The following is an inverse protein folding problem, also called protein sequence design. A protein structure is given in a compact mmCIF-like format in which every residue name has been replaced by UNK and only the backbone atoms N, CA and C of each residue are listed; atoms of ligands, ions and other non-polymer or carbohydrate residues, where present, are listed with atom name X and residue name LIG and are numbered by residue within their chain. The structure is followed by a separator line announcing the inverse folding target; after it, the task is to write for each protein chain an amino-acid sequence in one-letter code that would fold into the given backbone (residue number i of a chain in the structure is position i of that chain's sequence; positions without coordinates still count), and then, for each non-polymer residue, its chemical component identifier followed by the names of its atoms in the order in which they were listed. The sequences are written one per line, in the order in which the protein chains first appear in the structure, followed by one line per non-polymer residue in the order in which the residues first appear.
data_IF_536195002742
#
_entry.id   IF_536195002742
#
_cell.length_a   1.000
_cell.length_b   1.000
_cell.length_c   1.000
_cell.angle_alpha   90.00
_cell.angle_beta   90.00
_cell.angle_gamma   90.00
#
_symmetry.space_group_name_H-M   'P 1'
#
loop_
_entity.id
_entity.type
_entity.pdbx_description
1 polymer ?
#
# COMPACT_ATOMS: atom_id res chain seq x y z
N UNK A 1 33.58 30.81 -31.84
CA UNK A 1 33.23 29.62 -30.71
C UNK A 1 31.66 29.56 -30.51
N UNK A 2 31.11 28.79 -31.01
CA UNK A 2 29.97 28.08 -30.20
C UNK A 2 29.61 27.15 -29.60
N UNK A 3 28.91 27.69 -28.31
CA UNK A 3 29.07 26.97 -27.20
C UNK A 3 28.28 25.66 -27.67
N UNK A 4 28.67 24.58 -27.53
CA UNK A 4 28.31 23.00 -27.57
C UNK A 4 27.10 22.94 -26.38
N UNK A 5 27.15 23.74 -25.20
CA UNK A 5 26.20 23.54 -24.06
C UNK A 5 24.76 23.97 -24.25
N UNK A 6 23.61 23.63 -24.96
CA UNK A 6 22.28 23.75 -24.96
C UNK A 6 21.92 24.32 -23.41
N UNK A 7 21.31 25.71 -23.42
CA UNK A 7 20.62 25.82 -22.32
C UNK A 7 19.71 25.45 -21.53
N UNK A 8 20.34 24.83 -20.47
CA UNK A 8 19.44 24.26 -19.35
C UNK A 8 18.82 25.39 -18.08
N UNK A 9 17.60 25.05 -18.08
CA UNK A 9 16.55 26.50 -17.40
C UNK A 9 16.72 25.80 -15.72
N UNK A 10 17.26 26.19 -14.58
CA UNK A 10 17.61 26.00 -13.40
C UNK A 10 16.76 25.50 -12.26
N UNK A 11 15.56 25.52 -13.01
CA UNK A 11 14.51 25.01 -12.13
C UNK A 11 14.00 23.94 -12.93
N UNK A 12 14.23 22.76 -13.85
CA UNK A 12 14.03 21.39 -14.35
C UNK A 12 13.15 20.85 -12.69
N UNK A 13 11.39 20.75 -12.80
CA UNK A 13 11.18 20.08 -11.47
C UNK A 13 11.55 18.33 -11.42
N UNK A 14 11.91 17.84 -10.77
CA UNK A 14 12.37 16.68 -10.00
C UNK A 14 11.05 15.98 -10.70
N UNK A 15 11.66 14.86 -11.88
CA UNK A 15 10.43 13.73 -12.27
C UNK A 15 10.35 13.41 -11.47
N UNK A 16 8.77 13.24 -10.66
CA UNK A 16 8.40 12.24 -9.47
C UNK A 16 8.82 11.24 -10.71
N UNK A 17 8.91 9.62 -9.19
CA UNK A 17 8.89 8.68 -9.94
C UNK A 17 7.41 8.28 -10.49
N UNK A 18 7.37 8.12 -11.25
CA UNK A 18 6.10 7.30 -12.32
C UNK A 18 5.80 5.93 -11.98
N UNK A 19 5.04 5.38 -11.11
CA UNK A 19 4.52 3.98 -11.22
C UNK A 19 4.38 3.66 -12.37
N UNK A 20 5.72 2.23 -12.81
CA UNK A 20 5.19 1.73 -13.93
C UNK A 20 3.70 1.00 -13.74
N UNK A 21 2.91 0.94 -15.02
CA UNK A 21 1.64 0.40 -14.67
C UNK A 21 1.47 -1.01 -13.87
N UNK A 22 2.41 -1.98 -13.81
CA UNK A 22 2.56 -2.80 -12.94
C UNK A 22 2.79 -2.81 -11.54
N UNK A 23 3.64 -1.73 -11.28
CA UNK A 23 3.49 -1.21 -9.78
C UNK A 23 2.19 -0.74 -9.22
N UNK A 24 1.60 0.18 -10.30
CA UNK A 24 0.15 0.44 -10.56
C UNK A 24 -0.70 -0.59 -9.87
N UNK A 25 -0.55 -1.28 -10.86
CA UNK A 25 -1.87 -2.95 -10.63
C UNK A 25 -1.54 -3.68 -9.12
N UNK A 26 -0.28 -3.92 -8.93
CA UNK A 26 -0.08 -4.72 -7.70
C UNK A 26 -0.07 -3.56 -6.64
N UNK A 27 -0.01 -2.32 -6.89
CA UNK A 27 -0.67 -1.58 -5.54
C UNK A 27 -1.91 -1.27 -5.36
N UNK A 28 -2.83 -1.41 -6.45
CA UNK A 28 -4.09 -1.33 -6.13
C UNK A 28 -4.49 -2.67 -5.68
N UNK A 29 -3.85 -4.11 -5.96
CA UNK A 29 -4.43 -5.35 -5.50
C UNK A 29 -3.86 -5.42 -4.33
N UNK A 30 -3.11 -4.95 -3.43
CA UNK A 30 -2.50 -4.51 -2.18
C UNK A 30 -3.54 -4.18 -1.76
N UNK A 31 -3.87 -2.84 -2.11
CA UNK A 31 -5.52 -2.07 -1.24
C UNK A 31 -6.70 -3.09 -0.76
N UNK A 32 -7.17 -3.81 -2.76
CA UNK A 32 -7.67 -4.41 -2.54
C UNK A 32 -7.75 -5.51 -1.34
N UNK A 33 -6.90 -6.39 -1.31
CA UNK A 33 -6.79 -8.02 -0.47
C UNK A 33 -6.88 -7.32 0.66
N UNK A 34 -6.33 -5.57 1.17
CA UNK A 34 -6.31 -5.60 2.85
C UNK A 34 -7.61 -4.78 2.61
N UNK A 35 -8.42 -4.52 2.26
CA UNK A 35 -9.87 -3.78 2.31
C UNK A 35 -10.77 -5.48 2.41
N UNK A 36 -10.25 -6.49 1.79
CA UNK A 36 -10.99 -7.76 1.66
C UNK A 36 -10.80 -8.41 2.93
N UNK A 37 -10.01 -8.28 3.58
CA UNK A 37 -8.82 -8.37 4.85
C UNK A 37 -9.94 -8.22 5.89
N UNK A 38 -10.17 -7.05 6.03
CA UNK A 38 -10.63 -6.38 7.07
C UNK A 38 -12.34 -6.63 7.19
N UNK A 39 -12.54 -7.18 6.02
CA UNK A 39 -13.99 -7.96 6.13
C UNK A 39 -13.67 -9.67 7.16
N UNK A 40 -12.83 -9.76 7.14
CA UNK A 40 -12.72 -11.78 6.91
C UNK A 40 -11.80 -10.72 8.81
N UNK A 41 -11.35 -9.80 9.38
CA UNK A 41 -11.10 -9.66 10.41
C UNK A 41 -11.99 -9.64 11.54
N UNK A 42 -13.47 -9.78 11.09
CA UNK A 42 -14.49 -9.41 12.17
C UNK A 42 -14.93 -11.39 12.29
N UNK A 43 -14.76 -11.83 11.31
CA UNK A 43 -15.45 -13.43 11.11
C UNK A 43 -14.39 -14.37 11.90
N UNK A 44 -13.04 -13.71 11.80
CA UNK A 44 -11.45 -14.06 12.61
C UNK A 44 -11.69 -13.52 13.57
N UNK A 45 -11.94 -12.79 13.93
CA UNK A 45 -11.59 -12.04 14.83
C UNK A 45 -12.44 -11.79 16.28
N UNK A 46 -14.16 -12.61 16.07
CA UNK A 46 -15.29 -12.47 16.64
C UNK A 46 -14.53 -14.02 17.06
N UNK A 47 -14.33 -14.64 16.30
CA UNK A 47 -13.64 -16.25 16.70
C UNK A 47 -12.49 -16.46 17.94
N UNK A 48 -11.55 -15.29 17.79
CA UNK A 48 -10.48 -15.40 18.09
C UNK A 48 -10.78 -15.02 20.04
N UNK A 49 -11.83 -14.21 19.61
CA UNK A 49 -11.84 -13.09 21.15
C UNK A 49 -13.29 -13.97 21.86
N UNK A 50 -13.99 -15.04 21.19
CA UNK A 50 -14.76 -16.06 21.57
C UNK A 50 -14.04 -17.05 22.32
N UNK A 51 -12.80 -17.27 21.29
CA UNK A 51 -12.10 -18.29 22.32
C UNK A 51 -11.08 -17.68 23.18
N UNK A 52 -10.69 -16.21 23.63
CA UNK A 52 -10.36 -16.20 24.58
C UNK A 52 -11.45 -15.77 25.87
N UNK A 53 -12.33 -15.43 25.70
CA UNK A 53 -12.88 -15.68 26.53
C UNK A 53 -13.99 -16.62 27.10
N UNK A 54 -13.84 -18.07 26.04
CA UNK A 54 -14.15 -19.25 26.66
C UNK A 54 -13.23 -20.17 27.54
N UNK A 55 -11.85 -19.65 27.53
CA UNK A 55 -10.33 -20.12 28.43
C UNK A 55 -10.55 -19.05 29.35
N UNK A 56 -11.12 -17.93 29.48
CA UNK A 56 -10.84 -17.06 30.97
C UNK A 56 -11.80 -17.54 31.39
N UNK A 57 -12.90 -17.54 31.02
CA UNK A 57 -14.74 -18.48 31.62
C UNK A 57 -14.52 -19.61 31.94
N UNK A 58 -13.47 -20.62 31.92
CA UNK A 58 -13.17 -21.84 32.20
C UNK A 58 -11.64 -22.50 32.61
N UNK A 59 -10.77 -20.92 33.15
CA UNK A 59 -9.73 -21.13 33.78
C UNK A 59 -9.69 -20.69 34.91
#
# INVERSE_FOLDING_TARGET
MYVEGGWKPPWEPPREPRLTQRQERVFLWLIAVNALLVFIAPIGGATIIHAVLAVLRHG
#
